data_IF_439905259538
#
_entry.id   IF_439905259538
#
_cell.length_a   1.000
_cell.length_b   1.000
_cell.length_c   1.000
_cell.angle_alpha   90.00
_cell.angle_beta   90.00
_cell.angle_gamma   90.00
#
_symmetry.space_group_name_H-M   'P 1'
#
loop_
_entity.id
_entity.type
_entity.pdbx_description
1 polymer ?
#
# COMPACT_ATOMS: atom_id res chain seq x y z
N UNK A 1 -12.52 -5.12 -50.15
CA UNK A 1 -13.47 -5.08 -49.41
C UNK A 1 -12.87 -5.35 -47.87
N UNK A 2 -12.33 -4.19 -47.05
CA UNK A 2 -11.87 -4.10 -45.98
C UNK A 2 -13.17 -3.65 -45.09
N UNK A 3 -13.22 -4.70 -44.14
CA UNK A 3 -13.92 -3.55 -43.27
C UNK A 3 -13.47 -3.25 -41.94
N UNK A 4 -13.77 -2.06 -41.67
CA UNK A 4 -12.97 -1.34 -40.54
C UNK A 4 -14.12 -1.59 -39.04
N UNK A 5 -13.63 -1.85 -38.16
CA UNK A 5 -14.34 -2.57 -37.02
C UNK A 5 -13.44 -1.00 -35.95
N UNK A 6 -14.96 -0.16 -35.95
CA UNK A 6 -14.32 0.98 -35.04
C UNK A 6 -15.26 0.34 -34.18
N UNK A 7 -14.22 0.26 -33.17
CA UNK A 7 -14.50 -0.11 -31.41
C UNK A 7 -14.67 1.61 -30.73
N UNK A 8 -15.79 1.73 -30.01
CA UNK A 8 -16.87 2.59 -29.41
C UNK A 8 -15.55 2.80 -28.41
N UNK A 9 -15.11 4.30 -28.01
CA UNK A 9 -14.04 4.54 -27.16
C UNK A 9 -15.62 5.17 -25.84
N UNK A 10 -15.59 4.14 -24.99
CA UNK A 10 -16.59 4.73 -23.88
C UNK A 10 -15.29 5.39 -22.94
N UNK A 11 -15.54 7.23 -23.05
CA UNK A 11 -15.15 7.96 -22.43
C UNK A 11 -15.75 7.90 -20.79
N UNK A 12 -14.99 7.25 -20.01
CA UNK A 12 -15.68 7.12 -18.67
C UNK A 12 -15.36 8.00 -18.52
N UNK A 13 -16.60 9.26 -17.98
CA UNK A 13 -16.26 10.83 -17.41
C UNK A 13 -15.53 10.45 -16.19
N UNK A 14 -14.32 10.48 -15.94
CA UNK A 14 -13.89 10.93 -14.72
C UNK A 14 -14.27 11.80 -13.64
N UNK A 15 -14.79 11.34 -12.49
CA UNK A 15 -15.30 11.88 -11.36
C UNK A 15 -14.30 12.72 -10.60
N UNK A 16 -14.63 13.81 -10.51
CA UNK A 16 -13.22 14.91 -9.65
C UNK A 16 -13.49 14.07 -8.24
N UNK A 17 -12.60 13.11 -7.28
CA UNK A 17 -12.63 12.75 -6.08
C UNK A 17 -13.88 13.80 -5.01
N UNK A 18 -14.71 12.88 -4.91
CA UNK A 18 -15.72 13.82 -4.09
C UNK A 18 -15.55 14.07 -2.75
N UNK A 19 -15.48 15.32 -2.39
CA UNK A 19 -15.40 15.56 -0.80
C UNK A 19 -15.96 14.92 -0.01
N UNK A 20 -17.14 14.23 -0.34
CA UNK A 20 -18.01 13.71 0.43
C UNK A 20 -17.88 11.82 0.93
N UNK A 21 -17.24 11.38 -0.26
CA UNK A 21 -16.48 10.24 -0.55
C UNK A 21 -15.27 9.87 0.27
N UNK A 22 -14.38 11.46 0.28
CA UNK A 22 -13.28 11.35 1.13
C UNK A 22 -13.72 11.63 2.24
N UNK A 23 -14.81 12.31 2.97
CA UNK A 23 -15.38 12.39 3.81
C UNK A 23 -15.70 11.37 5.34
N UNK A 24 -16.32 10.81 4.24
CA UNK A 24 -16.85 8.69 4.29
C UNK A 24 -15.44 7.97 4.92
N UNK A 25 -14.46 7.95 4.13
CA UNK A 25 -13.04 7.29 4.76
C UNK A 25 -12.31 8.02 5.78
N UNK A 26 -12.26 9.41 6.26
CA UNK A 26 -12.24 10.04 7.58
C UNK A 26 -13.02 9.56 8.48
N UNK A 27 -13.71 9.66 8.12
CA UNK A 27 -15.26 9.12 9.46
C UNK A 27 -14.85 7.72 9.99
N UNK A 28 -14.91 6.39 8.83
CA UNK A 28 -14.22 5.26 9.10
C UNK A 28 -12.87 5.45 9.95
N UNK A 29 -12.11 6.15 9.58
CA UNK A 29 -10.53 5.88 10.62
C UNK A 29 -11.42 6.87 12.31
N UNK A 30 -11.83 7.58 11.94
CA UNK A 30 -12.33 7.90 13.56
C UNK A 30 -13.34 6.56 14.23
N UNK A 31 -14.11 5.72 13.60
CA UNK A 31 -14.53 5.04 14.14
C UNK A 31 -14.02 4.32 13.97
N UNK A 32 -12.95 3.66 13.88
CA UNK A 32 -11.60 2.52 14.03
C UNK A 32 -10.97 3.09 15.00
N UNK A 33 -10.68 3.82 15.42
CA UNK A 33 -9.80 4.60 16.98
C UNK A 33 -10.89 4.61 17.95
N UNK A 34 -12.09 4.80 17.57
CA UNK A 34 -13.08 4.44 18.47
C UNK A 34 -13.51 2.96 19.43
N UNK A 35 -13.91 2.51 18.21
CA UNK A 35 -14.20 0.89 18.38
C UNK A 35 -12.60 0.69 19.29
N UNK A 36 -11.38 0.68 19.14
CA UNK A 36 -10.51 0.53 19.96
C UNK A 36 -10.18 1.46 21.88
N UNK A 37 -10.58 2.20 21.68
CA UNK A 37 -10.20 3.08 22.84
C UNK A 37 -12.06 2.43 23.34
N UNK A 38 -13.13 2.02 23.01
CA UNK A 38 -14.26 1.59 23.75
C UNK A 38 -13.74 0.02 23.98
N UNK A 39 -12.85 -1.12 23.59
CA UNK A 39 -12.17 -2.35 23.85
C UNK A 39 -10.94 -2.05 23.68
N UNK A 40 -10.39 -1.69 24.62
CA UNK A 40 -8.50 -1.63 24.89
C UNK A 40 -7.56 -3.06 25.00
N UNK A 41 -8.80 -3.73 25.47
CA UNK A 41 -8.01 -5.30 25.39
C UNK A 41 -8.40 -6.21 23.97
N UNK A 42 -8.70 -5.64 22.64
CA UNK A 42 -9.12 -6.13 21.62
C UNK A 42 -8.65 -5.58 20.53
N UNK A 43 -8.42 -5.78 19.22
CA UNK A 43 -8.38 -4.90 18.15
C UNK A 43 -9.94 -5.19 17.20
N UNK A 44 -10.38 -4.28 16.47
CA UNK A 44 -11.37 -4.35 15.40
C UNK A 44 -11.57 -5.91 14.76
N UNK A 45 -12.46 -6.94 14.28
CA UNK A 45 -12.06 -7.77 13.58
C UNK A 45 -13.01 -7.94 12.37
N UNK A 46 -12.53 -8.27 11.62
CA UNK A 46 -13.41 -8.36 10.39
C UNK A 46 -14.29 -9.34 10.32
N UNK A 47 -14.15 -10.47 11.76
CA UNK A 47 -15.38 -11.72 11.86
C UNK A 47 -16.62 -10.70 12.98
N UNK A 48 -16.29 -9.70 13.62
CA UNK A 48 -17.22 -8.77 14.22
C UNK A 48 -18.17 -7.49 13.07
N UNK A 49 -19.26 -7.87 13.09
CA UNK A 49 -19.95 -6.72 12.22
C UNK A 49 -20.13 -5.52 11.96
N UNK A 50 -19.70 -4.61 13.25
CA UNK A 50 -19.77 -3.67 13.52
C UNK A 50 -18.11 -3.37 13.32
N UNK A 51 -17.22 -3.72 13.26
CA UNK A 51 -15.46 -3.29 13.01
C UNK A 51 -15.55 -4.25 11.50
N UNK A 52 -16.34 -4.58 11.03
CA UNK A 52 -15.99 -5.00 9.64
C UNK A 52 -16.59 -4.24 8.96
N UNK A 53 -17.96 -3.51 8.71
CA UNK A 53 -18.34 -2.51 8.09
C UNK A 53 -17.35 -1.07 8.22
N UNK A 54 -16.83 -0.45 9.26
CA UNK A 54 -15.52 0.02 9.52
C UNK A 54 -14.33 -0.36 8.65
N UNK A 55 -14.01 -1.54 9.04
CA UNK A 55 -12.45 -1.82 8.21
C UNK A 55 -12.66 -1.87 6.40
N UNK A 56 -14.30 -2.35 6.34
CA UNK A 56 -14.36 -2.44 4.53
C UNK A 56 -14.74 -1.45 4.11
N UNK A 57 -14.55 -0.06 4.57
CA UNK A 57 -14.43 1.36 4.53
C UNK A 57 -13.25 1.75 4.34
N UNK A 58 -12.53 1.05 5.38
CA UNK A 58 -11.00 1.86 5.30
C UNK A 58 -10.37 1.32 4.13
N UNK A 59 -10.81 -0.12 3.74
CA UNK A 59 -10.08 -0.83 2.76
C UNK A 59 -10.53 -0.66 0.80
N UNK A 60 -11.70 0.35 0.80
CA UNK A 60 -12.03 0.42 -0.12
C UNK A 60 -11.69 1.09 -1.47
N UNK A 61 -10.90 0.43 -1.70
CA UNK A 61 -9.87 1.23 -2.72
C UNK A 61 -10.31 1.72 -4.02
N UNK A 62 -11.58 0.62 -4.72
CA UNK A 62 -12.86 1.01 -5.71
C UNK A 62 -13.28 2.04 -5.61
N UNK A 63 -13.87 2.62 -4.45
CA UNK A 63 -14.24 3.64 -3.82
C UNK A 63 -13.86 5.02 -3.88
N UNK A 64 -12.55 4.89 -3.04
CA UNK A 64 -11.57 5.75 -2.94
C UNK A 64 -10.83 6.31 -3.60
N UNK A 65 -10.25 5.30 -4.61
CA UNK A 65 -9.07 5.87 -4.61
C UNK A 65 -9.43 5.20 -6.65
N UNK A 66 -9.84 4.53 -7.32
CA UNK A 66 -9.91 4.31 -8.50
C UNK A 66 -11.06 4.94 -8.95
N UNK A 67 -12.24 4.88 -8.80
CA UNK A 67 -13.69 6.18 -8.79
C UNK A 67 -12.92 7.84 -8.95
N UNK A 68 -11.66 8.10 -8.36
CA UNK A 68 -11.28 9.13 -8.34
C UNK A 68 -10.40 9.48 -8.79
N UNK A 69 -10.50 11.25 -9.34
CA UNK A 69 -9.42 11.39 -10.15
C UNK A 69 -8.76 12.81 -8.68
N UNK A 70 -7.59 12.31 -8.32
CA UNK A 70 -6.68 13.57 -7.89
C UNK A 70 -5.48 14.57 -8.82
N UNK A 71 -5.80 15.82 -8.43
CA UNK A 71 -4.75 16.81 -8.94
C UNK A 71 -3.37 17.20 -7.81
N UNK A 72 -2.30 17.52 -8.33
CA UNK A 72 -0.98 18.11 -7.61
C UNK A 72 -1.51 18.90 -6.42
N UNK A 73 -2.37 19.76 -6.25
CA UNK A 73 -2.78 20.18 -5.22
C UNK A 73 -3.73 19.63 -4.27
N UNK A 74 -4.47 18.04 -4.08
CA UNK A 74 -4.92 17.31 -3.30
C UNK A 74 -3.79 16.40 -2.64
N UNK A 75 -2.42 16.62 -2.90
CA UNK A 75 -1.52 15.63 -2.57
C UNK A 75 -1.72 15.39 -1.37
N UNK A 76 -1.73 16.53 -0.45
CA UNK A 76 -2.02 16.59 1.29
C UNK A 76 -3.22 15.76 1.64
N UNK A 77 -4.41 15.84 0.68
CA UNK A 77 -5.32 15.10 1.29
C UNK A 77 -4.89 13.73 1.23
N UNK A 78 -4.24 13.18 -0.02
CA UNK A 78 -4.28 11.58 -0.94
C UNK A 78 -3.61 11.16 0.50
N UNK A 79 -2.68 12.01 1.15
CA UNK A 79 -1.78 12.04 1.66
C UNK A 79 -2.17 11.74 3.30
N UNK A 80 -3.05 12.00 3.19
CA UNK A 80 -4.06 12.04 4.89
C UNK A 80 -4.49 10.64 4.86
N UNK A 81 -5.51 9.97 3.99
CA UNK A 81 -5.94 8.90 3.60
C UNK A 81 -4.67 7.62 3.63
N UNK A 82 -3.93 7.45 2.99
CA UNK A 82 -2.67 7.04 3.20
C UNK A 82 -2.46 6.79 4.78
N UNK A 83 -1.92 7.76 5.18
CA UNK A 83 -1.71 7.82 7.03
C UNK A 83 -2.70 7.18 7.36
N UNK A 84 -3.77 7.36 7.42
CA UNK A 84 -5.03 6.81 8.27
C UNK A 84 -4.72 5.16 8.21
N UNK A 85 -4.56 4.31 7.34
CA UNK A 85 -4.65 2.96 7.11
C UNK A 85 -3.00 2.56 7.82
N UNK A 86 -2.29 3.55 7.19
CA UNK A 86 -0.88 3.26 7.69
C UNK A 86 -1.23 3.37 9.43
N UNK A 87 -1.79 3.67 9.84
CA UNK A 87 -2.07 4.27 11.24
C UNK A 87 -2.13 2.87 11.98
N UNK A 88 -3.73 2.52 11.28
CA UNK A 88 -4.38 1.43 11.22
C UNK A 88 -3.85 0.23 11.19
N UNK A 89 -2.54 -0.28 10.50
CA UNK A 89 -1.89 -1.12 10.40
C UNK A 89 -1.09 -1.27 10.81
N UNK A 90 -0.24 -0.12 11.74
CA UNK A 90 0.89 -0.19 12.62
C UNK A 90 0.00 -0.52 14.27
N UNK A 91 -1.28 0.23 14.08
CA UNK A 91 -2.13 -0.35 15.35
C UNK A 91 -2.22 -1.70 15.29
N UNK A 92 -2.78 -2.45 14.65
CA UNK A 92 -2.62 -4.21 14.52
C UNK A 92 -1.54 -4.47 15.19
N UNK A 93 -0.29 -4.36 13.74
CA UNK A 93 1.10 -4.82 14.50
C UNK A 93 1.56 -4.62 15.95
N UNK A 94 1.27 -3.37 16.76
CA UNK A 94 1.77 -2.91 17.35
C UNK A 94 1.35 -3.21 18.97
N UNK A 95 -0.27 -3.92 19.11
CA UNK A 95 -1.28 -3.93 19.71
C UNK A 95 -0.84 -4.75 20.80
N UNK A 96 -0.72 -4.03 22.11
CA UNK A 96 -0.07 -5.18 23.17
C UNK A 96 1.62 -5.17 23.61
N UNK A 97 2.01 -4.84 22.09
CA UNK A 97 3.64 -4.91 22.00
C UNK A 97 4.51 -3.95 22.83
N UNK A 98 3.98 -3.20 23.95
CA UNK A 98 4.69 -2.05 24.96
C UNK A 98 4.22 -2.70 26.06
N UNK A 99 5.77 -3.77 26.74
CA UNK A 99 5.72 -4.22 27.92
C UNK A 99 7.11 -4.07 28.64
N UNK A 100 6.56 -3.37 29.54
CA UNK A 100 7.53 -2.51 30.64
C UNK A 100 8.32 -1.50 30.13
N UNK A 101 7.52 -0.70 29.15
CA UNK A 101 8.11 0.43 28.23
C UNK A 101 8.81 0.33 27.34
N UNK A 102 9.26 -1.26 26.94
CA UNK A 102 9.85 -1.99 25.92
C UNK A 102 8.96 -2.02 24.77
N UNK A 103 9.16 -2.15 23.23
CA UNK A 103 9.18 -2.56 22.21
C UNK A 103 8.85 -4.42 22.36
N UNK A 104 8.15 -5.00 22.24
CA UNK A 104 8.35 -6.78 22.06
C UNK A 104 8.00 -7.26 21.10
N UNK A 105 9.33 -7.43 20.00
CA UNK A 105 9.17 -7.85 18.72
C UNK A 105 8.16 -9.32 18.62
N UNK A 106 8.46 -10.70 19.28
CA UNK A 106 7.39 -11.76 19.31
C UNK A 106 5.69 -11.12 19.67
N UNK A 107 5.79 -10.40 19.98
CA UNK A 107 3.92 -10.07 20.77
C UNK A 107 3.71 -9.07 18.91
N UNK A 108 4.92 -8.60 18.13
CA UNK A 108 4.45 -7.95 17.07
C UNK A 108 4.30 -9.02 15.85
N UNK A 109 5.31 -10.21 15.90
CA UNK A 109 4.88 -10.89 15.09
C UNK A 109 3.94 -12.24 15.06
N UNK A 110 3.65 -12.30 16.33
CA UNK A 110 2.27 -12.87 16.49
C UNK A 110 0.95 -12.04 16.15
N UNK A 111 1.00 -10.53 15.92
CA UNK A 111 -0.18 -9.59 15.68
C UNK A 111 -0.10 -9.68 14.57
N UNK A 112 0.96 -9.89 13.66
CA UNK A 112 1.11 -9.88 11.89
C UNK A 112 0.09 -10.89 11.49
N UNK A 113 0.09 -12.41 12.40
CA UNK A 113 -0.14 -14.00 12.15
C UNK A 113 -1.75 -13.25 12.62
N UNK A 114 -2.24 -12.74 13.77
CA UNK A 114 -3.44 -12.52 14.70
C UNK A 114 -4.36 -12.18 13.65
N UNK A 115 -4.06 -10.87 12.81
CA UNK A 115 -4.79 -9.91 12.46
C UNK A 115 -4.14 -9.99 10.67
N UNK A 116 -3.96 -10.94 10.52
CA UNK A 116 -3.30 -10.99 9.11
C UNK A 116 -4.12 -10.64 7.92
N UNK A 117 -5.66 -11.08 8.03
CA UNK A 117 -7.06 -10.72 7.29
C UNK A 117 -7.14 -9.38 6.99
N UNK A 118 -7.45 -8.57 8.22
CA UNK A 118 -7.38 -7.00 8.49
C UNK A 118 -6.08 -6.24 8.00
N UNK A 119 -5.18 -6.63 8.54
CA UNK A 119 -3.80 -6.44 7.65
C UNK A 119 -3.52 -6.26 6.21
N UNK A 120 -4.11 -7.21 6.00
CA UNK A 120 -4.21 -7.35 4.39
C UNK A 120 -5.01 -6.17 3.45
N UNK A 121 -6.35 -6.18 4.04
CA UNK A 121 -7.28 -5.82 4.09
C UNK A 121 -6.50 -4.25 3.33
N UNK A 122 -6.38 -3.67 4.71
CA UNK A 122 -5.34 -1.95 4.49
C UNK A 122 -4.07 -1.94 3.85
N UNK A 123 -3.14 -3.25 3.88
CA UNK A 123 -2.13 -2.93 2.88
C UNK A 123 -2.23 -2.65 1.51
N UNK A 124 -3.64 -3.79 1.12
CA UNK A 124 -3.64 -3.22 -0.44
C UNK A 124 -4.14 -1.88 -0.72
N UNK A 125 -5.49 -1.65 0.22
CA UNK A 125 -5.33 0.16 -0.05
C UNK A 125 -4.48 1.11 -0.09
N UNK A 126 -3.52 1.03 1.26
CA UNK A 126 -2.48 1.65 1.59
C UNK A 126 -1.36 1.33 -0.04
N UNK A 127 -1.46 0.44 -0.72
CA UNK A 127 -0.17 0.06 -1.68
C UNK A 127 -1.01 0.85 -3.10
N UNK A 128 -2.38 0.71 -3.52
CA UNK A 128 -2.16 1.44 -4.44
C UNK A 128 -3.08 2.88 -4.28
N UNK A 129 -2.96 3.28 -2.53
CA UNK A 129 -3.03 5.04 -2.09
C UNK A 129 -1.77 5.26 -2.78
N UNK A 130 -0.27 4.53 -2.47
CA UNK A 130 0.72 5.14 -2.37
C UNK A 130 0.98 5.17 -3.94
N UNK A 131 0.43 4.20 -4.86
CA UNK A 131 0.58 4.25 -6.42
C UNK A 131 -0.30 5.48 -6.94
N UNK A 132 -1.17 5.85 -6.09
CA UNK A 132 -1.98 7.25 -6.82
C UNK A 132 -1.00 8.63 -6.38
N UNK A 133 -0.32 8.30 -5.30
CA UNK A 133 0.49 9.58 -5.16
C UNK A 133 1.95 9.87 -5.89
N UNK A 134 2.68 8.68 -6.57
CA UNK A 134 3.71 8.66 -7.19
C UNK A 134 3.38 9.95 -8.68
N UNK A 135 2.50 9.71 -9.29
CA UNK A 135 2.51 10.88 -10.62
C UNK A 135 2.49 11.85 -10.12
N UNK A 136 1.50 12.40 -9.46
CA UNK A 136 1.42 13.53 -8.72
C UNK A 136 2.16 13.99 -8.00
N UNK A 137 3.17 13.37 -7.18
CA UNK A 137 4.29 13.74 -6.31
C UNK A 137 5.37 14.05 -7.58
N UNK A 138 5.52 14.06 -8.38
CA UNK A 138 6.33 13.63 -9.27
C UNK A 138 5.81 14.87 -10.42
N UNK A 139 4.70 15.43 -10.87
CA UNK A 139 3.95 16.57 -11.40
C UNK A 139 4.43 17.86 -10.51
N UNK A 140 4.17 17.68 -9.05
CA UNK A 140 4.79 18.70 -8.14
C UNK A 140 6.14 19.06 -7.96
N UNK A 141 6.90 18.16 -8.23
CA UNK A 141 8.79 17.97 -7.91
C UNK A 141 9.01 18.73 -9.37
N UNK A 142 8.29 18.44 -10.33
CA UNK A 142 8.72 19.24 -11.70
C UNK A 142 8.02 20.78 -11.86
N UNK A 143 6.79 21.20 -11.33
CA UNK A 143 6.81 22.18 -11.35
C UNK A 143 7.27 23.44 -10.58
N UNK A 144 7.89 22.54 -9.04
CA UNK A 144 8.58 23.47 -8.42
C UNK A 144 9.84 23.65 -8.52
N UNK A 145 10.56 22.56 -9.11
CA UNK A 145 11.81 22.87 -9.14
C UNK A 145 12.83 22.22 -8.11
N UNK A 146 14.40 22.14 -8.43
CA UNK A 146 15.15 20.97 -7.50
C UNK A 146 15.41 21.49 -6.03
N UNK A 147 15.41 22.94 -5.97
CA UNK A 147 15.57 24.27 -4.99
C UNK A 147 14.55 23.99 -4.08
N UNK A 148 12.97 23.90 -4.30
CA UNK A 148 12.34 23.89 -3.68
C UNK A 148 11.38 22.59 -3.60
N UNK A 149 11.95 21.82 -4.13
CA UNK A 149 11.49 20.43 -3.62
C UNK A 149 12.46 19.55 -3.04
N UNK A 150 13.70 20.13 -2.78
CA UNK A 150 14.21 20.23 -1.54
C UNK A 150 14.23 20.17 0.23
N UNK A 151 13.31 21.35 0.28
CA UNK A 151 12.37 22.00 1.36
C UNK A 151 11.56 21.62 1.48
N UNK A 152 10.88 20.78 0.47
CA UNK A 152 9.62 20.29 0.93
C UNK A 152 9.87 19.07 2.55
N UNK A 153 8.76 19.27 3.28
CA UNK A 153 8.59 17.96 4.06
C UNK A 153 8.54 16.20 3.38
N UNK A 154 9.44 16.08 2.72
CA UNK A 154 9.45 14.85 2.29
C UNK A 154 9.36 13.25 3.34
N UNK A 155 9.23 13.83 4.34
CA UNK A 155 8.82 12.91 5.50
C UNK A 155 7.83 11.87 5.14
N UNK A 156 6.22 12.95 4.48
CA UNK A 156 5.15 12.10 4.37
C UNK A 156 5.72 10.85 3.17
N UNK A 157 6.83 11.16 1.90
CA UNK A 157 6.69 10.20 0.61
C UNK A 157 8.03 9.43 1.17
N UNK A 158 8.72 9.72 2.05
CA UNK A 158 9.83 8.79 3.05
C UNK A 158 9.02 7.79 3.71
N UNK A 159 8.37 8.00 4.72
CA UNK A 159 7.62 7.06 5.20
C UNK A 159 7.20 5.91 4.48
N UNK A 160 6.10 6.40 3.19
CA UNK A 160 5.31 6.13 2.12
C UNK A 160 6.09 4.92 1.60
N UNK A 161 7.46 5.18 0.73
CA UNK A 161 8.58 4.21 0.70
C UNK A 161 9.05 3.04 1.51
N UNK A 162 9.12 3.71 2.85
CA UNK A 162 9.31 2.83 3.97
C UNK A 162 8.36 1.49 3.99
N UNK A 163 6.79 1.68 4.25
CA UNK A 163 6.00 1.44 4.71
C UNK A 163 5.65 0.33 3.36
N UNK A 164 5.89 0.74 1.83
CA UNK A 164 5.93 -0.11 1.08
C UNK A 164 7.12 -1.06 0.50
N UNK A 165 8.13 -0.94 0.71
CA UNK A 165 8.93 -1.78 0.88
C UNK A 165 9.01 -2.80 2.20
N UNK A 166 8.40 -2.45 3.22
CA UNK A 166 8.14 -3.39 4.25
C UNK A 166 6.94 -4.46 3.60
N UNK A 167 5.53 -3.68 2.77
CA UNK A 167 4.81 -4.38 2.40
C UNK A 167 5.30 -5.87 1.34
N UNK A 168 6.20 -5.44 0.80
CA UNK A 168 6.98 -6.08 -0.16
C UNK A 168 7.38 -7.40 0.09
N UNK A 169 7.93 -6.69 1.49
CA UNK A 169 8.73 -8.12 2.65
C UNK A 169 7.85 -8.87 3.12
N UNK A 170 7.14 -8.22 3.88
CA UNK A 170 5.55 -9.43 3.91
C UNK A 170 4.79 -10.18 3.31
N UNK A 171 4.66 -9.34 2.11
CA UNK A 171 3.99 -10.25 0.92
C UNK A 171 5.11 -11.35 0.24
N UNK A 172 5.96 -10.96 -0.22
CA UNK A 172 6.70 -12.05 -0.57
C UNK A 172 7.24 -13.16 0.55
N UNK A 173 7.53 -12.91 1.45
CA UNK A 173 7.73 -13.87 2.84
C UNK A 173 6.43 -15.07 3.06
N UNK A 174 5.00 -14.17 2.88
CA UNK A 174 4.00 -14.70 3.16
C UNK A 174 3.26 -15.92 2.32
N UNK A 175 3.60 -15.37 1.00
CA UNK A 175 2.88 -16.29 -0.30
C UNK A 175 3.87 -16.47 -1.47
N UNK A 176 5.11 -16.36 -1.50
CA UNK A 176 5.85 -16.70 -2.81
C UNK A 176 5.79 -18.31 -3.01
N UNK A 177 5.42 -19.33 -1.41
CA UNK A 177 5.72 -20.67 -2.18
C UNK A 177 4.27 -21.45 -1.81
N UNK A 178 4.05 -22.15 -2.80
CA UNK A 178 2.49 -23.18 -2.30
C UNK A 178 3.32 -23.52 -1.24
N UNK A 179 2.70 -24.58 -0.20
CA UNK A 179 3.36 -25.84 0.65
C UNK A 179 3.60 -25.26 1.75
N UNK A 180 4.12 -23.98 2.30
CA UNK A 180 3.87 -23.89 3.67
C UNK A 180 2.96 -24.25 4.35
N UNK A 181 2.66 -25.02 5.17
CA UNK A 181 2.19 -25.50 6.41
C UNK A 181 1.47 -24.34 6.81
N UNK A 182 2.03 -23.53 6.95
CA UNK A 182 1.92 -21.89 7.83
C UNK A 182 0.59 -21.58 7.74
N UNK A 183 -0.34 -21.14 8.52
CA UNK A 183 -1.55 -20.78 8.43
C UNK A 183 -1.76 -19.15 7.51
N UNK A 184 -1.31 -19.59 6.55
CA UNK A 184 -1.23 -18.26 5.27
C UNK A 184 -2.93 -18.03 4.94
N UNK A 185 -3.64 -16.81 5.26
CA UNK A 185 -4.61 -17.03 5.08
C UNK A 185 -4.70 -16.26 3.85
N UNK A 186 -5.29 -17.00 2.83
CA UNK A 186 -5.92 -16.84 1.18
C UNK A 186 -5.99 -15.29 1.00
N UNK A 187 -6.87 -14.45 2.00
CA UNK A 187 -6.85 -13.08 1.94
C UNK A 187 -5.07 -12.48 1.88
N UNK A 188 -4.07 -13.33 2.33
CA UNK A 188 -3.01 -12.32 2.35
C UNK A 188 -1.90 -12.27 1.14
N UNK A 189 -2.17 -13.52 0.07
CA UNK A 189 -1.95 -13.71 -1.24
C UNK A 189 -2.43 -12.32 -1.87
N UNK A 190 -3.69 -11.64 -1.70
CA UNK A 190 -4.32 -10.69 -2.57
C UNK A 190 -3.46 -9.53 -2.49
N UNK A 191 -2.25 -9.40 -1.38
CA UNK A 191 -1.26 -8.13 -1.48
C UNK A 191 -0.25 -8.43 -1.87
N UNK A 192 0.01 -9.67 -2.27
CA UNK A 192 1.13 -9.42 -3.84
C UNK A 192 0.72 -9.45 -5.06
N UNK A 193 -0.50 -9.83 -5.15
CA UNK A 193 -1.35 -9.77 -6.49
C UNK A 193 -1.24 -7.88 -6.89
N UNK A 194 -1.64 -7.71 -5.89
CA UNK A 194 -1.82 -5.72 -5.86
C UNK A 194 -0.79 -5.32 -6.31
N UNK A 195 0.48 -5.55 -5.31
CA UNK A 195 2.14 -5.08 -5.58
C UNK A 195 2.35 -5.19 -6.78
N UNK A 196 2.26 -6.70 -7.25
CA UNK A 196 2.26 -7.30 -8.88
C UNK A 196 2.20 -5.93 -9.71
N UNK A 197 0.61 -6.03 -9.58
CA UNK A 197 -0.21 -4.99 -10.14
C UNK A 197 0.01 -3.68 -10.38
N UNK A 198 0.80 -2.60 -9.20
CA UNK A 198 1.42 -2.08 -9.18
C UNK A 198 2.99 -1.66 -9.47
N UNK A 199 3.64 -2.35 -9.26
CA UNK A 199 5.18 -2.77 -9.57
C UNK A 199 5.47 -1.76 -10.75
N UNK A 200 5.15 -1.43 -11.91
CA UNK A 200 5.63 -0.28 -12.78
C UNK A 200 5.92 1.00 -12.16
N UNK A 201 4.59 1.37 -10.89
CA UNK A 201 4.66 2.70 -10.38
C UNK A 201 4.95 3.03 -9.08
N UNK A 202 5.21 1.19 -8.42
CA UNK A 202 5.76 1.62 -7.23
C UNK A 202 7.57 1.78 -7.70
N UNK A 203 7.83 1.24 -8.72
CA UNK A 203 9.46 1.33 -9.03
C UNK A 203 10.15 2.62 -9.17
N UNK A 204 8.82 3.63 -9.70
CA UNK A 204 9.28 5.14 -9.73
C UNK A 204 9.03 5.97 -8.34
N UNK A 205 8.63 5.15 -7.16
CA UNK A 205 8.41 5.55 -5.95
C UNK A 205 9.80 5.06 -5.29
N UNK A 206 10.57 3.89 -5.48
CA UNK A 206 10.78 3.71 -4.30
C UNK A 206 12.67 3.79 -4.60
N UNK A 207 13.46 4.01 -3.67
CA UNK A 207 14.78 4.57 -3.93
C UNK A 207 15.70 2.98 -5.08
N UNK A 208 16.77 3.40 -5.65
CA UNK A 208 17.13 2.56 -6.03
C UNK A 208 17.91 1.24 -5.37
N UNK A 209 18.13 1.38 -4.02
CA UNK A 209 18.96 0.57 -3.10
C UNK A 209 17.60 0.08 -2.99
N UNK A 210 16.29 -0.06 -2.61
CA UNK A 210 15.19 -0.49 -1.77
C UNK A 210 14.89 -1.10 -3.11
N UNK A 211 14.65 -1.02 -4.32
CA UNK A 211 14.36 -2.12 -5.37
C UNK A 211 14.85 -2.66 -5.66
N UNK A 212 16.35 -2.46 -5.81
CA UNK A 212 17.49 -3.66 -5.19
C UNK A 212 17.35 -4.71 -4.48
N UNK A 213 16.65 -4.18 -3.12
CA UNK A 213 16.14 -5.29 -2.21
C UNK A 213 15.27 -5.83 -2.28
N UNK A 214 14.00 -5.18 -3.11
CA UNK A 214 12.97 -6.34 -3.33
C UNK A 214 12.93 -7.07 -4.71
N UNK A 215 13.92 -6.57 -5.66
CA UNK A 215 14.37 -7.77 -6.57
C UNK A 215 15.37 -8.94 -6.19
N UNK A 216 15.87 -8.48 -5.49
CA UNK A 216 16.59 -9.55 -4.53
C UNK A 216 15.85 -10.46 -3.79
N UNK A 217 14.98 -9.76 -3.25
CA UNK A 217 13.87 -11.04 -2.53
C UNK A 217 12.85 -12.19 -2.84
N UNK A 218 12.51 -11.48 -4.26
CA UNK A 218 11.55 -12.14 -5.16
C UNK A 218 12.29 -12.96 -5.54
N UNK A 219 13.47 -12.51 -6.80
CA UNK A 219 14.38 -13.35 -7.62
C UNK A 219 14.35 -14.78 -6.90
N UNK A 220 15.02 -15.10 -5.68
CA UNK A 220 14.79 -16.62 -5.32
C UNK A 220 13.57 -17.49 -5.44
N UNK A 221 12.85 -16.47 -4.95
CA UNK A 221 11.82 -16.94 -4.93
C UNK A 221 10.79 -17.37 -6.30
N UNK A 222 11.19 -17.46 -7.57
CA UNK A 222 10.90 -17.57 -8.67
C UNK A 222 10.59 -18.95 -9.23
N UNK A 223 11.85 -19.33 -8.89
CA UNK A 223 11.83 -21.25 -8.74
C UNK A 223 11.47 -22.04 -7.92
N UNK A 224 10.66 -21.23 -7.08
CA UNK A 224 9.83 -22.68 -6.37
C UNK A 224 8.27 -21.82 -6.74
N UNK A 225 8.22 -20.85 -6.51
CA UNK A 225 6.41 -20.31 -7.00
C UNK A 225 5.76 -21.11 -7.81
N UNK A 226 4.84 -21.93 -7.49
CA UNK A 226 4.13 -22.00 -8.75
C UNK A 226 3.13 -20.85 -9.38
N UNK A 227 2.88 -21.48 -10.51
CA UNK A 227 1.72 -20.34 -11.34
C UNK A 227 0.33 -20.37 -10.16
N UNK A 228 -0.12 -19.00 -10.39
CA UNK A 228 -0.04 -17.65 -10.62
C UNK A 228 1.27 -17.28 -10.02
N UNK A 229 1.51 -17.42 -8.97
CA UNK A 229 2.55 -16.81 -8.01
C UNK A 229 3.94 -16.21 -8.73
N UNK A 230 4.21 -17.14 -9.21
CA UNK A 230 5.47 -17.20 -10.55
C UNK A 230 5.03 -16.15 -11.18
N UNK A 231 4.04 -15.45 -11.51
CA UNK A 231 3.84 -14.66 -13.06
C UNK A 231 3.91 -13.26 -12.09
N UNK A 232 3.38 -13.23 -10.83
CA UNK A 232 3.60 -11.90 -10.28
C UNK A 232 4.28 -11.54 -9.56
N UNK A 233 5.72 -12.62 -8.91
CA UNK A 233 6.66 -12.50 -8.79
C UNK A 233 7.39 -11.88 -9.56
N UNK A 234 7.53 -12.47 -11.19
CA UNK A 234 8.48 -12.19 -12.08
C UNK A 234 8.29 -10.49 -12.30
N UNK A 235 6.85 -10.36 -13.04
CA UNK A 235 6.25 -8.98 -12.98
C UNK A 235 7.21 -7.77 -12.26
N UNK A 236 6.92 -7.96 -10.70
CA UNK A 236 7.93 -7.46 -9.61
C UNK A 236 9.29 -7.13 -9.60
N UNK A 237 9.81 -8.65 -10.35
CA UNK A 237 11.50 -8.48 -10.47
C UNK A 237 11.74 -7.71 -11.58
N UNK A 238 10.85 -7.90 -12.29
CA UNK A 238 11.24 -7.14 -14.09
C UNK A 238 11.19 -5.65 -13.48
N UNK A 239 9.78 -4.89 -13.15
CA UNK A 239 9.67 -3.69 -12.69
C UNK A 239 10.93 -3.29 -12.13
N UNK A 240 11.22 -3.71 -10.70
CA UNK A 240 12.41 -3.24 -9.84
C UNK A 240 14.06 -3.27 -10.62
N UNK A 241 13.97 -4.34 -11.38
CA UNK A 241 14.87 -4.33 -12.64
C UNK A 241 15.93 -3.05 -13.14
N UNK A 242 14.61 -2.10 -13.53
CA UNK A 242 14.40 -0.82 -13.80
C UNK A 242 15.69 0.03 -12.99
N UNK A 243 17.26 0.63 -13.58
CA UNK A 243 17.98 1.33 -12.80
C UNK A 243 17.40 2.84 -13.23
N UNK A 244 16.43 3.14 -14.14
CA UNK A 244 16.01 4.55 -14.05
C UNK A 244 15.46 4.98 -12.87
N UNK A 245 15.84 6.24 -13.01
CA UNK A 245 15.48 6.95 -11.57
C UNK A 245 14.88 8.55 -12.02
N UNK A 246 13.01 8.27 -11.46
CA UNK A 246 12.89 9.88 -11.75
C UNK A 246 12.58 10.20 -10.59
N UNK A 247 12.72 11.26 -10.53
CA UNK A 247 12.49 12.66 -9.43
C UNK A 247 12.45 11.87 -8.05
N UNK A 248 11.68 11.10 -7.45
CA UNK A 248 11.16 10.62 -6.26
C UNK A 248 12.36 9.56 -5.77
N UNK A 249 12.93 8.82 -6.50
CA UNK A 249 14.12 8.02 -6.23
C UNK A 249 15.15 8.72 -5.47
N UNK A 250 15.61 9.83 -5.41
CA UNK A 250 16.63 11.03 -5.46
C UNK A 250 16.62 11.34 -3.96
N UNK A 251 15.64 11.14 -3.50
CA UNK A 251 14.77 11.47 -2.45
C UNK A 251 15.62 10.23 -1.26
N UNK A 252 16.65 10.13 -1.15
CA UNK A 252 17.55 9.47 -0.02
C UNK A 252 17.31 10.32 0.95
N UNK A 253 17.13 9.60 2.32
CA UNK A 253 17.73 9.22 3.48
C UNK A 253 19.49 9.98 3.38
N UNK A 254 19.90 11.57 3.95
CA UNK A 254 21.07 11.74 4.44
C UNK A 254 21.95 10.62 5.32
N UNK A 255 23.36 10.54 4.68
CA UNK A 255 23.93 9.08 5.69
C UNK A 255 24.08 9.38 6.97
#
# INVERSE_FOLDING_TARGET
>A
MALAIAAPFFAHAARSADLTDLAAHAEAGRAFDALRAARPDTMPRLADADSAAVLRVLGDAPRFLDGATFTPGELGTLSDLCDRDRSAIVAYIAFGAMQNGQLVMDVMARNAVDYQDEIALLQRFQARCIAKQVPLAEALFRQMGEAQASRLRLGGLQRSQTALLQTYMVAAGNCAVDGSDAPNSPGYCGVLDTLAELAPVHARALPLASRATVAGLVTPLLARAAPPRRAELQRIADSMASTRCMALCLLQPPP
#
